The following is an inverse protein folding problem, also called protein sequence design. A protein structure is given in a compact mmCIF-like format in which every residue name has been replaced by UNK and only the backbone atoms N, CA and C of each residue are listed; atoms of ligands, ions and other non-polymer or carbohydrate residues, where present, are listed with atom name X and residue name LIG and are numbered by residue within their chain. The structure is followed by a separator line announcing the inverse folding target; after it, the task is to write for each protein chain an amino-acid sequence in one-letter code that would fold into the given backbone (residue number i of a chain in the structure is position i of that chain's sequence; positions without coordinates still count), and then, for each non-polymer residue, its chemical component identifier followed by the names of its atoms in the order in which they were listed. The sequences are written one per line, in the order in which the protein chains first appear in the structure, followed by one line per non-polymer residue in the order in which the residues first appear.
data_IF_653051935383
#
_entry.id   IF_653051935383
#
_cell.length_a   1.000
_cell.length_b   1.000
_cell.length_c   1.000
_cell.angle_alpha   90.00
_cell.angle_beta   90.00
_cell.angle_gamma   90.00
#
_symmetry.space_group_name_H-M   'P 1'
#
loop_
_entity.id
_entity.type
_entity.pdbx_description
1 polymer ?
#
# COMPACT_ATOMS: atom_id res chain seq x y z
N UNK A 1 -26.36 39.02 39.75
CA UNK A 1 -26.94 38.16 38.73
C UNK A 1 -26.10 39.03 37.62
N UNK A 2 -24.76 38.21 37.35
CA UNK A 2 -24.09 37.96 35.83
C UNK A 2 -23.83 36.90 35.80
N UNK A 3 -24.67 36.45 34.58
CA UNK A 3 -24.65 35.34 33.99
C UNK A 3 -23.26 34.63 33.00
N UNK A 4 -22.69 33.74 33.57
CA UNK A 4 -21.56 33.09 33.15
C UNK A 4 -22.23 32.64 31.30
N UNK A 5 -21.97 33.46 30.26
CA UNK A 5 -22.15 32.08 28.83
C UNK A 5 -21.07 31.12 28.68
N UNK A 6 -21.66 30.41 27.69
CA UNK A 6 -20.72 28.84 28.15
C UNK A 6 -19.78 28.80 27.30
N UNK A 7 -18.89 28.46 27.85
CA UNK A 7 -17.37 28.28 26.87
C UNK A 7 -17.50 27.34 26.42
N UNK A 8 -18.42 26.17 26.49
CA UNK A 8 -18.85 24.67 25.76
C UNK A 8 -19.19 25.08 24.81
N UNK A 9 -19.91 26.09 24.31
CA UNK A 9 -19.85 26.00 22.63
C UNK A 9 -19.03 26.61 22.02
N UNK A 10 -18.62 27.35 22.82
CA UNK A 10 -17.43 27.86 21.43
C UNK A 10 -16.26 27.11 21.23
N UNK A 11 -15.77 26.00 22.19
CA UNK A 11 -15.09 24.94 21.82
C UNK A 11 -15.34 23.75 21.00
N UNK A 12 -16.63 23.48 20.81
CA UNK A 12 -17.34 22.68 19.94
C UNK A 12 -17.47 23.15 18.89
N UNK A 13 -17.87 24.70 18.47
CA UNK A 13 -17.66 25.27 17.28
C UNK A 13 -16.24 24.69 16.34
N UNK A 14 -15.07 25.52 17.37
CA UNK A 14 -13.81 25.61 17.09
C UNK A 14 -13.33 23.91 16.42
N UNK A 15 -13.87 23.14 17.83
CA UNK A 15 -13.17 21.48 17.21
C UNK A 15 -14.43 20.62 15.59
N UNK A 16 -15.28 21.71 15.79
CA UNK A 16 -15.90 21.23 14.45
C UNK A 16 -15.83 21.94 12.80
N UNK A 17 -15.05 23.19 13.12
CA UNK A 17 -14.57 23.65 12.38
C UNK A 17 -13.24 23.78 11.86
N UNK A 18 -12.97 22.77 12.82
CA UNK A 18 -10.98 22.26 12.28
C UNK A 18 -11.31 20.87 11.63
N UNK A 19 -12.00 20.19 12.30
CA UNK A 19 -12.68 19.17 11.34
C UNK A 19 -13.01 18.99 10.42
N UNK A 20 -13.76 20.07 9.59
CA UNK A 20 -14.17 20.11 8.73
C UNK A 20 -12.99 20.60 7.47
N UNK A 21 -12.02 21.92 8.12
CA UNK A 21 -11.07 22.29 6.86
C UNK A 21 -10.29 21.14 6.93
N UNK A 22 -9.55 20.36 8.20
CA UNK A 22 -8.96 19.21 7.41
C UNK A 22 -9.28 18.41 6.48
N UNK A 23 -11.02 18.56 6.96
CA UNK A 23 -11.52 17.26 5.93
C UNK A 23 -11.49 17.77 3.88
N UNK A 24 -12.10 19.08 4.13
CA UNK A 24 -11.90 20.18 3.24
C UNK A 24 -10.20 20.03 2.10
N UNK A 25 -9.37 20.36 3.05
CA UNK A 25 -7.93 20.61 2.32
C UNK A 25 -7.56 19.06 2.36
N UNK A 26 -7.95 18.07 2.59
CA UNK A 26 -7.31 16.64 2.17
C UNK A 26 -8.73 16.62 0.96
N UNK A 27 -9.27 16.67 0.32
CA UNK A 27 -10.62 16.74 -0.39
C UNK A 27 -9.89 17.17 -1.50
N UNK A 28 -9.46 18.73 -1.57
CA UNK A 28 -9.28 19.29 -2.91
C UNK A 28 -7.39 18.97 -2.99
N UNK A 29 -6.85 18.60 -2.53
CA UNK A 29 -5.35 18.30 -2.52
C UNK A 29 -5.55 16.73 -3.55
N UNK A 30 -6.42 16.24 -3.12
CA UNK A 30 -7.01 15.10 -3.85
C UNK A 30 -7.50 14.97 -4.95
N UNK A 31 -8.43 16.36 -5.63
CA UNK A 31 -9.00 16.23 -6.55
C UNK A 31 -8.22 16.95 -7.58
N UNK A 32 -7.02 17.65 -7.15
CA UNK A 32 -5.73 18.50 -7.96
C UNK A 32 -4.87 17.01 -8.69
N UNK A 33 -4.70 16.51 -7.40
CA UNK A 33 -3.77 15.05 -8.13
C UNK A 33 -4.68 14.11 -9.20
N UNK A 34 -6.13 14.22 -9.06
CA UNK A 34 -6.85 13.24 -10.05
C UNK A 34 -6.84 13.79 -10.90
N UNK A 35 -7.38 15.37 -11.14
CA UNK A 35 -7.11 16.42 -12.41
C UNK A 35 -5.33 16.27 -13.18
N UNK A 36 -4.89 16.19 -12.38
CA UNK A 36 -3.30 15.99 -12.92
C UNK A 36 -3.19 14.92 -13.54
N UNK A 37 -3.38 13.76 -13.16
CA UNK A 37 -3.55 12.48 -14.28
C UNK A 37 -4.55 12.53 -15.28
N UNK A 38 -5.95 12.71 -15.49
CA UNK A 38 -6.18 12.79 -16.06
C UNK A 38 -6.14 13.72 -17.85
N UNK A 39 -5.16 14.94 -17.18
CA UNK A 39 -4.55 15.53 -17.67
C UNK A 39 -3.59 15.15 -18.78
N UNK A 40 -3.01 14.27 -17.89
CA UNK A 40 -1.61 13.56 -18.30
C UNK A 40 -2.19 12.46 -19.79
N UNK A 41 -3.15 11.98 -18.91
CA UNK A 41 -3.66 10.91 -19.84
C UNK A 41 -4.32 11.44 -21.46
N UNK A 42 -4.75 12.45 -21.50
CA UNK A 42 -5.63 13.29 -22.59
C UNK A 42 -4.04 13.51 -23.37
N UNK A 43 -3.09 14.56 -22.15
CA UNK A 43 -1.70 14.83 -23.42
C UNK A 43 -0.99 13.92 -23.80
N UNK A 44 -0.93 12.65 -23.58
CA UNK A 44 -0.33 11.51 -23.75
C UNK A 44 -0.93 11.30 -25.30
N UNK A 45 -2.18 10.89 -25.70
CA UNK A 45 -3.35 11.18 -27.04
C UNK A 45 -3.21 11.96 -27.42
N UNK A 46 -2.41 13.27 -27.60
CA UNK A 46 -2.64 14.70 -27.83
C UNK A 46 -1.14 14.60 -28.65
N UNK A 47 -0.33 14.27 -27.80
CA UNK A 47 1.17 14.38 -28.28
C UNK A 47 1.05 13.12 -29.60
N UNK A 48 0.88 12.11 -29.12
CA UNK A 48 0.77 10.85 -29.62
C UNK A 48 0.44 10.80 -31.27
N UNK A 49 -0.86 11.67 -31.25
CA UNK A 49 -1.56 12.23 -32.05
C UNK A 49 -0.88 13.22 -33.41
N UNK A 50 -0.35 14.15 -32.94
CA UNK A 50 0.80 15.19 -33.25
C UNK A 50 2.26 14.62 -34.01
N UNK A 51 2.48 13.55 -33.15
CA UNK A 51 4.27 13.53 -33.37
C UNK A 51 3.35 11.85 -34.97
N UNK A 52 2.33 11.20 -35.09
CA UNK A 52 1.97 10.48 -35.53
C UNK A 52 1.24 11.08 -37.10
N UNK A 53 1.68 12.73 -37.08
CA UNK A 53 0.41 13.45 -38.09
C UNK A 53 -1.23 12.89 -38.34
N UNK A 54 -1.71 12.65 -37.25
CA UNK A 54 -2.95 12.43 -37.23
C UNK A 54 -4.31 12.99 -38.12
N UNK A 55 -4.88 12.75 -38.92
CA UNK A 55 -6.11 13.77 -39.30
C UNK A 55 -6.71 13.95 -38.45
N UNK A 56 -7.83 15.12 -38.18
CA UNK A 56 -8.63 15.84 -37.37
C UNK A 56 -9.57 15.31 -36.72
N UNK A 57 -10.04 14.37 -37.35
CA UNK A 57 -11.32 13.51 -37.11
C UNK A 57 -10.09 12.05 -35.93
N UNK A 58 -8.79 11.81 -36.25
CA UNK A 58 -8.48 11.04 -35.90
C UNK A 58 -7.91 11.22 -34.21
N UNK A 59 -7.41 12.38 -34.25
CA UNK A 59 -7.19 13.45 -32.80
C UNK A 59 -8.49 13.27 -32.09
N UNK A 60 -9.34 13.87 -32.41
CA UNK A 60 -10.77 14.02 -31.55
C UNK A 60 -11.24 12.68 -31.17
N UNK A 61 -11.25 11.40 -32.18
CA UNK A 61 -10.98 10.26 -31.36
C UNK A 61 -10.01 9.53 -30.01
N UNK A 62 -8.65 9.92 -30.71
CA UNK A 62 -7.54 9.72 -29.34
C UNK A 62 -7.93 10.60 -28.05
N UNK A 63 -8.29 12.13 -28.61
CA UNK A 63 -8.21 13.03 -27.02
C UNK A 63 -9.95 12.35 -26.48
N UNK A 64 -11.02 12.04 -27.15
CA UNK A 64 -12.17 10.73 -26.78
C UNK A 64 -11.75 9.25 -25.63
N UNK A 65 -10.59 9.13 -26.52
CA UNK A 65 -9.98 7.91 -25.26
C UNK A 65 -9.49 7.85 -24.28
N UNK A 66 -8.87 9.32 -24.37
CA UNK A 66 -8.34 9.48 -23.24
C UNK A 66 -9.08 10.36 -22.24
N UNK A 67 -10.37 11.01 -22.40
CA UNK A 67 -11.36 11.15 -21.36
C UNK A 67 -11.94 10.33 -21.14
N UNK A 68 -12.27 8.74 -21.99
CA UNK A 68 -13.00 7.63 -21.53
C UNK A 68 -12.11 7.06 -20.30
N UNK A 69 -10.76 6.82 -20.69
CA UNK A 69 -9.85 6.20 -20.20
C UNK A 69 -9.69 7.00 -18.72
N UNK A 70 -9.67 8.25 -18.44
CA UNK A 70 -9.27 8.71 -17.17
C UNK A 70 -10.63 8.62 -16.39
N UNK A 71 -12.24 8.67 -17.07
CA UNK A 71 -13.23 8.46 -16.04
C UNK A 71 -13.25 7.19 -16.15
N UNK A 72 -12.72 6.36 -16.29
CA UNK A 72 -13.01 4.74 -16.23
C UNK A 72 -11.59 4.46 -14.78
N UNK A 73 -10.42 4.77 -15.21
CA UNK A 73 -9.58 4.63 -14.05
C UNK A 73 -9.81 5.71 -12.80
N UNK A 74 -9.76 6.66 -13.47
CA UNK A 74 -10.85 7.34 -11.69
C UNK A 74 -11.43 6.89 -11.08
N UNK A 75 -12.41 6.43 -11.55
CA UNK A 75 -13.85 6.12 -10.62
C UNK A 75 -13.40 4.71 -10.44
N UNK A 76 -12.50 3.58 -11.24
CA UNK A 76 -11.73 2.60 -10.58
C UNK A 76 -11.28 2.62 -9.21
N UNK A 77 -10.35 3.68 -9.57
CA UNK A 77 -10.00 4.71 -7.87
C UNK A 77 -10.69 4.46 -6.88
N UNK A 78 -11.90 5.33 -7.12
CA UNK A 78 -12.14 5.74 -5.89
C UNK A 78 -13.49 4.92 -5.20
N UNK A 79 -13.79 3.56 -6.32
CA UNK A 79 -14.78 2.52 -5.71
C UNK A 79 -13.42 1.50 -5.40
N UNK A 80 -12.43 1.03 -5.32
CA UNK A 80 -11.66 0.39 -4.98
C UNK A 80 -11.30 1.34 -3.25
N UNK A 81 -11.35 2.96 -3.31
CA UNK A 81 -11.00 3.04 -2.13
C UNK A 81 -12.34 2.88 -1.20
N UNK A 82 -13.20 3.38 -1.42
CA UNK A 82 -14.89 2.55 -0.75
C UNK A 82 -15.26 1.18 -0.57
N UNK A 83 -14.11 -0.05 -1.13
CA UNK A 83 -14.51 -1.06 -0.59
C UNK A 83 -13.60 -1.52 0.26
N UNK A 84 -12.43 -0.70 0.72
CA UNK A 84 -11.69 -1.27 1.85
C UNK A 84 -11.25 -2.16 1.58
N UNK A 85 -10.70 -2.66 0.97
CA UNK A 85 -10.21 -4.35 0.15
C UNK A 85 -8.71 -3.62 -0.11
N UNK A 86 -7.68 -5.26 0.71
CA UNK A 86 -6.19 -4.63 0.05
C UNK A 86 -5.70 -3.95 -0.76
N UNK A 87 -6.37 -3.66 -1.47
CA UNK A 87 -5.49 -3.01 -2.36
C UNK A 87 -5.26 -1.52 -1.91
N UNK A 88 -6.00 -0.98 -0.75
CA UNK A 88 -5.81 0.76 0.08
C UNK A 88 -4.26 0.47 0.76
N UNK A 89 -3.96 -0.59 0.99
CA UNK A 89 -2.40 -0.44 2.27
C UNK A 89 -1.59 -0.37 0.61
N UNK A 90 -1.63 -0.61 -0.50
CA UNK A 90 -0.24 -0.09 -1.22
C UNK A 90 -0.57 0.81 -2.35
N UNK A 91 -2.07 1.55 -2.40
CA UNK A 91 -2.29 2.71 -2.93
C UNK A 91 -2.35 3.77 -2.38
N UNK A 92 -1.89 3.58 -0.95
CA UNK A 92 -2.21 4.39 0.27
C UNK A 92 -1.11 5.82 -0.07
N UNK A 93 -0.14 6.12 -0.85
CA UNK A 93 0.10 7.87 -1.76
C UNK A 93 -0.28 7.85 -3.43
N UNK A 94 -1.87 8.50 -3.31
CA UNK A 94 -2.22 8.52 -4.60
C UNK A 94 -0.67 9.57 -5.90
N UNK A 95 0.06 10.58 -4.80
CA UNK A 95 1.43 11.02 -5.48
C UNK A 95 2.42 10.24 -6.16
N UNK A 96 2.49 9.04 -5.67
CA UNK A 96 3.72 8.47 -6.03
C UNK A 96 2.63 7.46 -7.52
N UNK A 97 1.64 6.99 -7.01
CA UNK A 97 0.53 6.66 -8.70
C UNK A 97 0.93 8.01 -9.55
N UNK A 98 0.46 9.21 -9.41
CA UNK A 98 -0.07 9.70 -9.73
C UNK A 98 1.52 10.26 -10.79
N UNK A 99 2.56 10.73 -9.94
CA UNK A 99 3.74 10.66 -10.13
C UNK A 99 4.81 9.80 -11.32
N UNK A 100 4.08 8.15 -11.22
CA UNK A 100 4.70 7.65 -12.05
C UNK A 100 3.73 7.29 -13.31
N UNK A 101 2.56 7.48 -13.12
CA UNK A 101 1.37 7.69 -14.09
C UNK A 101 2.08 8.55 -15.54
N UNK A 102 2.30 10.24 -14.93
CA UNK A 102 3.12 10.79 -15.67
C UNK A 102 4.25 10.35 -16.51
N UNK A 103 5.00 9.90 -15.53
CA UNK A 103 6.48 9.00 -16.34
C UNK A 103 6.16 8.15 -17.27
N UNK A 104 4.89 7.45 -16.90
CA UNK A 104 4.70 6.50 -18.39
C UNK A 104 4.26 6.94 -19.26
N UNK A 105 3.44 7.84 -19.35
CA UNK A 105 2.69 8.27 -20.33
C UNK A 105 3.92 9.19 -21.26
N UNK A 106 4.84 9.73 -20.35
CA UNK A 106 6.06 10.78 -21.04
C UNK A 106 6.86 9.44 -21.54
N UNK A 107 7.07 8.31 -20.91
CA UNK A 107 7.57 7.62 -21.44
C UNK A 107 7.23 6.42 -22.90
N UNK A 108 5.58 6.42 -23.00
CA UNK A 108 5.00 6.18 -23.90
C UNK A 108 4.99 6.43 -25.27
N UNK A 109 4.36 7.86 -24.84
CA UNK A 109 4.58 8.98 -26.02
C UNK A 109 6.16 9.17 -27.11
N UNK A 110 7.41 8.89 -25.93
CA UNK A 110 8.85 8.27 -26.89
C UNK A 110 8.91 6.81 -26.96
N UNK A 111 8.53 5.72 -26.88
CA UNK A 111 8.53 4.69 -27.17
C UNK A 111 7.13 4.57 -28.87
N UNK A 112 6.46 5.80 -29.16
CA UNK A 112 6.53 5.94 -30.46
C UNK A 112 7.61 6.44 -31.30
N UNK A 113 8.37 6.52 -31.04
CA UNK A 113 9.94 6.94 -31.97
C UNK A 113 10.78 5.53 -32.33
N UNK A 114 10.10 4.37 -31.55
CA UNK A 114 10.63 3.02 -31.79
C UNK A 114 10.13 2.28 -32.63
N UNK A 115 10.61 1.23 -33.50
CA UNK A 115 10.02 0.80 -34.44
C UNK A 115 9.30 -0.56 -33.82
N UNK A 116 8.56 -1.47 -34.32
CA UNK A 116 7.54 -2.45 -34.01
C UNK A 116 8.09 -3.39 -33.43
N UNK A 117 7.81 -3.85 -32.10
CA UNK A 117 8.62 -5.03 -31.57
C UNK A 117 9.76 -4.48 -30.72
N UNK A 118 10.37 -3.12 -31.01
CA UNK A 118 10.94 -2.43 -29.82
C UNK A 118 10.53 -1.57 -28.74
N UNK A 119 9.62 -1.79 -28.53
CA UNK A 119 8.87 -0.75 -27.64
C UNK A 119 8.81 -1.47 -25.73
N UNK A 120 9.77 -1.69 -25.14
CA UNK A 120 9.91 -2.41 -24.04
C UNK A 120 8.68 -1.83 -23.13
N UNK A 121 7.18 -1.93 -23.51
CA UNK A 121 5.75 -1.98 -23.13
C UNK A 121 5.59 -3.00 -21.71
N UNK A 122 6.35 -3.85 -21.67
CA UNK A 122 6.25 -4.34 -20.14
C UNK A 122 6.64 -3.44 -19.16
N UNK A 123 7.37 -2.83 -19.11
CA UNK A 123 7.88 -1.53 -18.20
C UNK A 123 6.55 -0.50 -17.77
N UNK A 124 5.93 -0.16 -18.70
CA UNK A 124 4.51 0.29 -18.53
C UNK A 124 3.92 -0.30 -17.46
N UNK A 125 3.46 -1.47 -17.60
CA UNK A 125 2.53 -2.21 -15.94
C UNK A 125 3.21 -2.29 -15.30
N UNK A 126 4.99 -2.90 -15.60
CA UNK A 126 5.31 -3.55 -14.52
C UNK A 126 5.59 -2.34 -13.41
N UNK A 127 6.05 -1.08 -13.68
CA UNK A 127 6.06 -0.02 -12.59
C UNK A 127 4.12 0.52 -12.12
N UNK A 128 3.54 0.39 -12.73
CA UNK A 128 2.14 0.10 -12.49
C UNK A 128 1.88 -0.02 -11.30
N UNK A 129 2.06 -1.90 -12.01
CA UNK A 129 1.74 -2.78 -10.89
C UNK A 129 2.61 -2.52 -9.25
N UNK A 130 3.97 -1.99 -9.16
CA UNK A 130 4.75 -1.87 -8.09
C UNK A 130 4.03 -0.75 -7.44
N UNK A 131 3.72 0.56 -8.11
CA UNK A 131 2.92 1.30 -6.94
C UNK A 131 2.01 1.35 -6.86
N UNK A 132 0.98 0.68 -7.76
CA UNK A 132 -0.46 0.72 -6.95
C UNK A 132 -0.50 -1.09 -7.48
N UNK A 133 -0.87 -1.70 -8.02
CA UNK A 133 -1.60 -3.10 -8.26
C UNK A 133 -1.26 -3.92 -9.39
N UNK A 134 -1.75 -5.40 -9.86
CA UNK A 134 -1.50 -5.78 -11.05
C UNK A 134 -2.74 -5.24 -11.79
N UNK A 135 -3.93 -5.11 -11.31
CA UNK A 135 -5.05 -4.63 -11.91
C UNK A 135 -5.00 -3.01 -12.98
N UNK A 136 -4.54 -2.01 -11.57
CA UNK A 136 -4.68 -0.86 -12.19
C UNK A 136 -2.96 -0.58 -13.16
N UNK A 137 -1.87 -1.09 -13.07
CA UNK A 137 -0.65 -1.65 -13.44
C UNK A 137 -1.01 -2.16 -14.91
N UNK A 138 -2.35 -2.92 -15.20
CA UNK A 138 -2.37 -3.83 -16.23
C UNK A 138 -3.30 -2.86 -16.98
N UNK A 139 -4.53 -2.24 -16.42
CA UNK A 139 -5.35 -1.23 -17.20
C UNK A 139 -4.43 0.27 -17.54
N UNK A 140 -3.90 0.81 -16.77
CA UNK A 140 -2.50 1.64 -17.31
C UNK A 140 -1.56 0.97 -18.67
N UNK A 141 -1.19 0.16 -19.05
CA UNK A 141 -0.56 -0.37 -19.40
C UNK A 141 -1.49 -1.13 -21.00
N UNK A 142 -3.10 -1.04 -21.14
CA UNK A 142 -3.15 -1.64 -21.90
C UNK A 142 -4.16 0.18 -22.56
N UNK A 143 -4.11 1.11 -21.97
CA UNK A 143 -4.05 2.70 -22.20
C UNK A 143 -3.27 2.79 -23.18
N UNK A 144 -1.99 3.13 -22.88
CA UNK A 144 -0.85 2.78 -23.61
C UNK A 144 -0.63 2.13 -24.90
N UNK A 145 -0.95 0.95 -24.96
CA UNK A 145 -0.91 0.04 -25.65
C UNK A 145 -2.32 0.42 -27.03
N UNK A 146 -3.33 1.01 -26.30
CA UNK A 146 -4.80 1.55 -27.51
C UNK A 146 -4.36 2.81 -27.72
N UNK A 147 -3.19 3.47 -27.31
CA UNK A 147 -3.09 4.96 -27.86
C UNK A 147 -2.22 4.64 -28.94
N UNK A 148 -1.55 3.68 -28.98
CA UNK A 148 -0.37 3.11 -30.02
C UNK A 148 -1.15 2.66 -31.33
N UNK A 149 -2.36 1.40 -30.93
CA UNK A 149 -3.23 0.78 -31.88
C UNK A 149 -4.17 2.13 -32.58
N UNK A 150 -4.24 3.16 -32.32
CA UNK A 150 -5.67 3.85 -32.66
C UNK A 150 -4.48 4.95 -33.34
N UNK A 151 -3.42 5.34 -32.92
CA UNK A 151 -1.76 5.73 -33.82
C UNK A 151 -1.39 5.01 -34.85
N UNK A 152 -2.23 3.89 -35.60
CA UNK A 152 -1.95 3.39 -36.42
C UNK A 152 -1.23 2.58 -36.84
N UNK A 153 -0.08 2.16 -35.54
CA UNK A 153 1.23 1.17 -35.24
C UNK A 153 0.82 -0.15 -35.50
N UNK A 154 -0.71 -0.55 -34.90
CA UNK A 154 -0.45 -1.99 -34.29
C UNK A 154 -1.54 -2.84 -35.41
N UNK A 155 -0.85 -3.97 -35.82
CA UNK A 155 -1.87 -5.37 -36.61
C UNK A 155 -2.59 -6.14 -35.63
N UNK A 156 -3.62 -6.77 -35.40
CA UNK A 156 -4.00 -7.82 -34.20
C UNK A 156 -3.03 -8.32 -33.46
N UNK A 157 -2.22 -8.88 -34.11
CA UNK A 157 -1.15 -9.55 -33.82
C UNK A 157 -0.08 -9.18 -32.86
N UNK A 158 0.10 -7.68 -33.28
CA UNK A 158 0.98 -6.93 -32.40
C UNK A 158 0.14 -6.09 -31.02
N UNK A 159 -0.86 -5.86 -31.21
CA UNK A 159 -1.79 -5.35 -30.12
C UNK A 159 -1.97 -6.82 -29.58
N UNK A 160 -2.28 -8.14 -29.53
CA UNK A 160 -1.72 -9.49 -28.55
C UNK A 160 -0.44 -9.56 -28.27
N UNK A 161 0.41 -9.06 -29.13
CA UNK A 161 1.59 -9.38 -28.45
C UNK A 161 1.90 -8.28 -26.87
N UNK A 162 1.39 -7.13 -27.25
CA UNK A 162 1.43 -6.13 -26.42
C UNK A 162 0.51 -6.74 -25.11
N UNK A 163 -0.06 -6.78 -25.17
CA UNK A 163 -1.14 -7.85 -24.04
C UNK A 163 -0.38 -8.54 -23.14
N UNK A 164 0.44 -9.52 -24.06
CA UNK A 164 1.03 -10.23 -23.55
C UNK A 164 1.96 -9.38 -22.71
N UNK A 165 2.68 -8.83 -23.05
CA UNK A 165 3.88 -7.93 -22.61
C UNK A 165 3.48 -7.35 -21.49
N UNK A 166 2.55 -6.91 -21.50
CA UNK A 166 1.62 -5.98 -19.96
C UNK A 166 1.73 -6.86 -18.95
N UNK A 167 1.10 -8.58 -19.37
CA UNK A 167 0.79 -9.26 -18.14
C UNK A 167 2.04 -9.56 -17.67
N UNK A 168 3.33 -9.98 -18.51
CA UNK A 168 4.65 -10.24 -18.15
C UNK A 168 4.93 -8.60 -16.88
N UNK A 169 4.76 -8.10 -17.09
CA UNK A 169 5.10 -6.94 -16.38
C UNK A 169 4.50 -6.90 -14.96
N UNK A 170 3.54 -6.98 -14.85
CA UNK A 170 2.70 -7.67 -13.75
C UNK A 170 3.24 -8.95 -12.56
N UNK A 171 3.61 -9.99 -13.61
CA UNK A 171 4.12 -10.71 -13.07
C UNK A 171 5.43 -10.69 -12.59
N UNK A 172 6.21 -9.70 -13.38
CA UNK A 172 7.33 -9.13 -12.95
C UNK A 172 7.41 -9.02 -11.34
N UNK A 173 6.82 -8.03 -10.80
CA UNK A 173 6.76 -7.69 -9.64
C UNK A 173 6.53 -9.15 -8.48
N UNK A 174 5.78 -9.62 -8.64
CA UNK A 174 5.48 -11.01 -7.86
C UNK A 174 6.77 -11.99 -8.12
N UNK A 175 7.45 -12.15 -9.09
CA UNK A 175 8.55 -12.62 -9.69
C UNK A 175 9.82 -12.21 -8.85
N UNK A 176 10.46 -11.01 -8.57
CA UNK A 176 10.92 -10.18 -7.52
C UNK A 176 10.91 -10.44 -6.47
N UNK A 177 9.64 -10.36 -6.07
CA UNK A 177 8.99 -9.99 -4.54
C UNK A 177 9.46 -11.93 -3.79
N UNK A 178 9.04 -12.89 -4.82
CA UNK A 178 9.27 -14.65 -4.49
C UNK A 178 10.08 -15.01 -5.10
N UNK A 179 11.08 -14.87 -5.76
CA UNK A 179 12.45 -15.74 -5.89
C UNK A 179 13.05 -15.22 -5.68
N UNK A 180 13.71 -16.46 -4.55
CA UNK A 180 15.35 -16.50 -4.07
C UNK A 180 16.17 -15.86 -4.80
N UNK A 181 16.58 -15.93 -5.65
CA UNK A 181 17.09 -15.95 -7.04
C UNK A 181 17.30 -15.53 -7.98
N UNK A 182 17.16 -13.87 -8.16
CA UNK A 182 17.19 -12.76 -8.72
C UNK A 182 17.29 -12.73 -10.72
N UNK A 183 18.08 -13.31 -10.32
CA UNK A 183 18.72 -13.99 -11.53
C UNK A 183 17.98 -14.94 -12.74
N UNK A 184 17.21 -15.77 -12.57
CA UNK A 184 16.27 -16.55 -12.49
C UNK A 184 15.11 -15.38 -12.91
N UNK A 185 14.67 -14.36 -12.17
CA UNK A 185 14.02 -13.68 -12.77
C UNK A 185 13.87 -13.12 -13.67
N UNK A 186 15.34 -12.22 -13.99
CA UNK A 186 15.99 -11.86 -15.14
C UNK A 186 16.29 -12.67 -16.34
N UNK A 187 16.57 -13.64 -16.23
CA UNK A 187 16.48 -14.60 -17.50
C UNK A 187 15.30 -15.08 -17.93
N UNK A 188 14.02 -15.37 -16.85
CA UNK A 188 12.43 -15.45 -17.17
C UNK A 188 11.99 -14.23 -18.34
N UNK A 189 12.16 -12.78 -17.28
CA UNK A 189 11.93 -12.38 -18.42
C UNK A 189 12.09 -11.84 -19.64
N UNK A 190 13.16 -12.13 -19.81
CA UNK A 190 14.14 -11.96 -21.21
C UNK A 190 13.58 -13.03 -22.13
N UNK A 191 13.30 -14.21 -21.67
CA UNK A 191 12.91 -15.39 -22.95
C UNK A 191 11.18 -15.19 -22.63
N UNK A 192 10.20 -13.95 -22.18
CA UNK A 192 9.27 -14.66 -22.21
C UNK A 192 9.13 -13.03 -23.21
N UNK A 193 9.79 -12.34 -23.29
CA UNK A 193 10.21 -11.04 -23.89
C UNK A 193 9.88 -11.37 -25.32
N UNK A 194 11.03 -12.13 -25.48
CA UNK A 194 11.92 -12.84 -26.58
C UNK A 194 11.03 -13.61 -27.48
N UNK A 195 10.50 -14.75 -26.54
CA UNK A 195 9.61 -15.73 -27.19
C UNK A 195 8.23 -14.94 -27.79
N UNK A 196 7.55 -13.86 -26.68
CA UNK A 196 5.82 -13.11 -27.47
C UNK A 196 6.25 -12.57 -28.69
N UNK A 197 7.30 -11.93 -29.06
CA UNK A 197 7.86 -10.82 -30.00
C UNK A 197 8.58 -12.44 -31.33
N UNK A 198 9.01 -13.14 -30.83
CA UNK A 198 9.38 -14.32 -32.22
C UNK A 198 7.69 -14.97 -32.70
N UNK A 199 7.04 -15.35 -31.76
CA UNK A 199 5.30 -16.07 -31.90
C UNK A 199 4.47 -14.60 -32.51
N UNK A 200 4.67 -13.70 -32.07
CA UNK A 200 3.61 -13.12 -32.94
C UNK A 200 4.15 -12.68 -34.19
N UNK A 201 5.55 -11.95 -33.95
CA UNK A 201 6.30 -11.59 -35.78
C UNK A 201 6.23 -12.50 -36.63
N UNK A 202 6.42 -14.25 -35.85
CA UNK A 202 5.85 -15.42 -37.54
C UNK A 202 4.72 -15.73 -37.63
N UNK A 203 3.45 -15.68 -36.69
CA UNK A 203 2.39 -14.98 -37.22
C UNK A 203 1.87 -14.26 -38.16
N UNK A 204 2.27 -13.01 -38.12
CA UNK A 204 2.10 -12.14 -38.85
C UNK A 204 2.78 -12.38 -40.89
N UNK A 205 4.25 -12.74 -40.32
CA UNK A 205 4.77 -12.55 -41.70
C UNK A 205 4.78 -14.36 -41.85
N UNK A 206 5.25 -15.13 -41.32
CA UNK A 206 5.21 -16.38 -42.05
C UNK A 206 6.36 -17.00 -42.06
N UNK A 207 7.67 -15.96 -41.43
CA UNK A 207 8.78 -16.01 -41.76
C UNK A 207 9.73 -15.19 -40.43
N UNK A 208 11.00 -15.83 -40.12
CA UNK A 208 11.71 -15.42 -39.17
C UNK A 208 12.60 -14.97 -40.11
N UNK A 209 12.32 -13.40 -39.62
CA UNK A 209 13.28 -12.15 -39.80
C UNK A 209 14.46 -12.17 -38.87
N UNK A 210 15.80 -12.70 -39.27
CA UNK A 210 17.04 -11.71 -38.12
C UNK A 210 17.05 -10.31 -37.80
N UNK A 211 16.19 -9.28 -38.20
CA UNK A 211 16.24 -8.10 -37.45
C UNK A 211 15.19 -8.38 -36.68
N UNK A 212 14.24 -9.15 -36.37
CA UNK A 212 13.39 -9.03 -35.30
C UNK A 212 13.84 -10.11 -34.26
N UNK A 213 14.49 -11.05 -34.65
CA UNK A 213 15.21 -11.47 -33.94
C UNK A 213 16.04 -10.52 -32.85
N UNK A 214 16.84 -9.49 -33.38
CA UNK A 214 17.84 -8.90 -32.71
C UNK A 214 17.01 -8.29 -31.86
N UNK A 215 15.51 -7.13 -33.03
CA UNK A 215 15.06 -6.25 -32.09
C UNK A 215 14.39 -7.19 -30.86
N UNK A 216 13.99 -8.41 -30.75
CA UNK A 216 13.07 -9.02 -29.81
C UNK A 216 14.21 -9.13 -28.71
N UNK A 217 15.30 -9.59 -29.13
CA UNK A 217 16.23 -9.45 -28.19
C UNK A 217 17.08 -8.42 -27.37
N UNK A 218 17.31 -7.81 -28.17
CA UNK A 218 17.36 -6.15 -27.30
C UNK A 218 16.01 -5.70 -26.71
N UNK A 219 14.91 -6.05 -26.60
CA UNK A 219 13.91 -5.77 -25.98
C UNK A 219 13.45 -6.74 -24.84
N UNK A 220 13.89 -7.83 -25.29
CA UNK A 220 13.91 -8.44 -23.92
C UNK A 220 14.95 -8.59 -22.70
N UNK A 221 16.22 -7.52 -23.40
CA UNK A 221 17.68 -7.28 -22.41
C UNK A 221 16.94 -6.08 -21.66
N UNK A 222 16.23 -5.11 -22.97
CA UNK A 222 16.05 -3.37 -22.22
C UNK A 222 15.00 -3.96 -20.67
N UNK A 223 13.59 -4.81 -21.08
CA UNK A 223 12.93 -5.12 -20.76
C UNK A 223 13.15 -5.33 -19.20
N UNK A 224 14.11 -7.18 -19.32
CA UNK A 224 14.29 -7.62 -18.24
C UNK A 224 15.28 -6.69 -17.23
N UNK A 225 15.76 -6.26 -17.73
CA UNK A 225 16.92 -4.89 -17.06
C UNK A 225 16.30 -4.00 -16.67
N UNK A 226 15.39 -3.21 -17.04
CA UNK A 226 14.39 -1.75 -16.83
C UNK A 226 13.56 -2.95 -15.55
N UNK A 227 13.13 -3.46 -15.89
CA UNK A 227 11.90 -4.08 -14.89
C UNK A 227 12.64 -4.38 -13.50
N UNK A 228 13.77 -5.47 -13.17
CA UNK A 228 14.81 -5.15 -12.34
C UNK A 228 14.95 -3.70 -11.79
N UNK A 229 15.23 -2.92 -12.60
CA UNK A 229 15.75 -1.66 -12.02
C UNK A 229 14.96 -0.55 -11.84
N UNK A 230 13.51 -0.92 -11.83
CA UNK A 230 12.36 -0.29 -11.73
C UNK A 230 12.24 -0.78 -10.36
N UNK A 231 12.11 -2.63 -10.34
CA UNK A 231 11.38 -3.06 -9.02
C UNK A 231 12.79 -2.54 -7.42
N UNK A 232 14.04 -2.43 -8.17
CA UNK A 232 15.19 -1.96 -7.12
C UNK A 232 14.74 -0.75 -6.78
N UNK A 233 14.65 0.52 -7.56
CA UNK A 233 14.82 1.84 -7.49
C UNK A 233 12.91 2.00 -6.68
N UNK A 234 11.96 1.66 -7.45
CA UNK A 234 10.63 2.33 -6.65
C UNK A 234 9.99 1.23 -5.88
N UNK A 235 10.56 -0.10 -5.68
CA UNK A 235 9.54 -0.55 -4.70
C UNK A 235 10.94 -0.08 -3.36
N UNK A 236 11.89 -0.39 -3.38
CA UNK A 236 13.06 -0.17 -2.27
C UNK A 236 12.65 1.47 -1.64
N UNK A 237 12.18 2.31 -2.82
CA UNK A 237 11.79 3.76 -2.18
C UNK A 237 10.66 3.61 -1.67
N UNK A 238 9.58 2.83 -1.99
CA UNK A 238 8.50 3.32 -1.36
C UNK A 238 8.27 2.34 0.26
N UNK A 239 9.00 1.40 -0.11
CA UNK A 239 9.14 0.52 1.25
C UNK A 239 9.81 1.20 2.15
N UNK A 240 11.00 1.98 2.38
CA UNK A 240 11.90 2.45 2.55
C UNK A 240 11.05 3.95 3.45
N UNK A 241 10.32 4.49 2.47
CA UNK A 241 9.62 5.48 2.91
C UNK A 241 8.22 5.44 3.74
N UNK A 242 7.65 4.27 3.63
CA UNK A 242 6.77 3.68 4.66
C UNK A 242 7.27 3.43 5.91
N UNK A 243 8.72 2.44 6.00
CA UNK A 243 9.26 2.09 7.04
C UNK A 243 9.89 3.28 7.72
N UNK A 244 10.55 4.76 7.01
CA UNK A 244 11.02 5.79 7.83
C UNK A 244 9.89 6.65 8.52
N UNK A 245 8.56 6.66 7.86
CA UNK A 245 7.38 7.33 8.32
C UNK A 245 6.56 6.51 9.62
N UNK A 246 7.25 5.73 9.85
CA UNK A 246 6.28 4.46 10.83
C UNK A 246 7.53 4.42 12.47
N UNK A 247 8.35 4.52 11.60
CA UNK A 247 10.12 4.74 12.62
C UNK A 247 9.71 6.13 13.15
N UNK A 248 9.68 7.19 12.42
CA UNK A 248 9.22 8.45 12.90
C UNK A 248 8.37 9.01 13.91
N UNK A 249 7.24 8.34 13.58
CA UNK A 249 6.00 8.47 14.58
C UNK A 249 6.07 7.50 15.88
N UNK A 250 7.06 7.00 15.95
CA UNK A 250 7.69 6.04 17.25
C UNK A 250 8.89 6.38 18.18
N UNK A 251 9.64 7.79 17.53
CA UNK A 251 10.49 8.48 18.19
C UNK A 251 10.12 9.54 19.04
N UNK A 252 11.05 9.52 20.09
CA UNK A 252 10.56 10.69 21.73
C UNK A 252 10.33 11.86 20.86
N UNK A 253 11.08 12.25 19.97
CA UNK A 253 10.31 13.82 19.08
C UNK A 253 9.38 14.22 18.78
N UNK A 254 8.59 12.83 18.21
CA UNK A 254 7.28 12.93 17.77
C UNK A 254 6.51 13.57 18.85
N UNK A 255 5.79 14.70 18.31
CA UNK A 255 4.50 15.63 19.57
C UNK A 255 3.74 14.65 20.21
N UNK A 256 2.90 13.43 19.39
CA UNK A 256 2.22 12.76 20.72
C UNK A 256 3.07 11.85 21.10
N UNK A 257 3.81 11.61 20.76
CA UNK A 257 4.81 10.62 21.87
C UNK A 257 4.59 11.10 22.78
N UNK A 258 5.39 12.42 22.87
CA UNK A 258 5.91 13.50 24.17
C UNK A 258 4.05 14.12 24.90
N UNK A 259 2.94 14.02 24.03
CA UNK A 259 1.87 14.28 25.02
C UNK A 259 1.52 13.30 26.00
N UNK A 260 1.63 12.03 25.33
CA UNK A 260 1.61 10.64 26.13
C UNK A 260 2.43 10.89 27.08
N UNK A 261 3.82 10.98 26.80
CA UNK A 261 4.51 10.92 28.35
C UNK A 261 4.30 12.08 29.47
N UNK A 262 3.93 12.99 28.93
CA UNK A 262 3.09 14.54 29.77
C UNK A 262 2.12 14.09 29.87
N UNK A 263 1.38 13.16 29.65
CA UNK A 263 -0.04 13.07 30.15
C UNK A 263 0.37 11.90 31.47
N UNK A 264 0.65 10.50 30.84
CA UNK A 264 1.07 9.43 31.92
C UNK A 264 1.91 8.62 31.34
N UNK A 265 3.05 8.61 32.77
CA UNK A 265 4.42 8.27 32.56
C UNK A 265 4.33 6.50 32.38
N UNK A 266 3.08 6.18 33.27
CA UNK A 266 2.43 4.81 33.02
C UNK A 266 2.08 4.09 31.85
N UNK A 267 1.40 4.95 31.01
CA UNK A 267 0.80 4.63 29.55
C UNK A 267 1.87 4.77 28.82
N UNK A 268 3.24 5.65 28.96
CA UNK A 268 3.82 5.44 27.97
C UNK A 268 4.79 4.52 27.87
N UNK A 269 5.43 4.51 29.55
CA UNK A 269 6.05 2.73 29.57
C UNK A 269 5.04 1.76 28.62
N UNK A 270 3.92 1.48 29.34
CA UNK A 270 2.91 0.38 28.83
C UNK A 270 2.92 -0.05 27.47
N UNK A 271 3.10 1.70 27.04
CA UNK A 271 2.39 1.64 25.33
C UNK A 271 3.41 1.54 24.25
N UNK A 272 4.96 1.32 25.48
CA UNK A 272 6.22 1.28 25.21
C UNK A 272 6.77 -0.52 24.60
N UNK A 273 6.34 -0.79 25.98
CA UNK A 273 6.25 -2.58 26.31
C UNK A 273 5.16 -3.42 24.93
N UNK A 274 4.40 -2.68 25.01
CA UNK A 274 3.43 -3.19 24.16
C UNK A 274 3.63 -3.03 22.64
N UNK A 275 4.14 -2.19 22.42
CA UNK A 275 4.86 -1.77 21.02
C UNK A 275 6.35 -2.71 20.61
N UNK A 276 7.24 -3.44 21.42
CA UNK A 276 8.29 -3.60 21.28
C UNK A 276 7.90 -5.56 21.43
N UNK A 277 6.98 -6.13 21.94
CA UNK A 277 6.73 -6.95 22.46
C UNK A 277 5.93 -7.08 21.10
N UNK A 278 4.86 -6.46 20.70
CA UNK A 278 4.49 -6.67 19.45
C UNK A 278 5.01 -6.65 17.70
N UNK A 279 5.87 -5.71 18.06
CA UNK A 279 6.68 -6.00 16.86
C UNK A 279 7.15 -7.05 16.82
N UNK A 280 7.83 -7.67 17.99
CA UNK A 280 8.60 -9.25 17.39
C UNK A 280 7.60 -10.19 17.09
N UNK A 281 6.36 -10.26 17.82
CA UNK A 281 4.83 -11.26 17.29
C UNK A 281 4.95 -11.14 16.12
N UNK A 282 4.84 -9.85 15.41
CA UNK A 282 4.54 -9.60 14.04
C UNK A 282 5.64 -10.39 13.09
N UNK A 283 6.80 -9.93 13.83
CA UNK A 283 8.23 -10.46 12.92
C UNK A 283 7.85 -11.94 13.02
N UNK A 284 8.02 -12.76 13.89
CA UNK A 284 7.69 -14.04 13.85
C UNK A 284 6.71 -15.31 13.27
N UNK A 285 5.68 -14.00 13.06
CA UNK A 285 4.42 -14.64 11.69
C UNK A 285 4.44 -14.32 10.28
N UNK A 286 5.53 -13.39 10.31
CA UNK A 286 5.18 -12.92 9.21
C UNK A 286 4.30 -12.04 8.82
N UNK A 287 3.80 -10.64 9.93
CA UNK A 287 2.99 -9.49 9.68
C UNK A 287 3.86 -8.08 10.01
N UNK A 288 3.49 -7.37 9.58
CA UNK A 288 4.56 -6.00 9.38
C UNK A 288 4.76 -5.59 10.81
N UNK A 289 6.09 -5.54 11.12
CA UNK A 289 6.42 -5.42 12.35
C UNK A 289 6.63 -4.14 12.68
N UNK A 290 6.40 -3.22 11.80
CA UNK A 290 6.51 -1.30 12.41
C UNK A 290 5.30 -1.14 12.52
N UNK A 291 3.83 -1.84 11.94
CA UNK A 291 2.56 -1.53 11.74
C UNK A 291 2.24 -2.13 13.24
N UNK A 292 2.86 -3.01 13.64
CA UNK A 292 2.39 -3.29 14.69
C UNK A 292 2.54 -2.97 16.07
N UNK A 293 3.86 -2.63 15.68
CA UNK A 293 4.51 -1.86 16.73
C UNK A 293 4.08 -0.02 16.72
N UNK A 294 4.02 0.32 15.64
CA UNK A 294 3.04 1.60 16.06
C UNK A 294 1.57 1.31 16.40
N UNK A 295 0.94 0.87 15.87
CA UNK A 295 -0.56 0.24 17.05
C UNK A 295 -0.10 0.02 17.93
N UNK A 296 0.80 -0.52 18.67
CA UNK A 296 0.97 -1.04 20.07
C UNK A 296 1.36 -0.11 20.99
N UNK A 297 1.79 0.85 20.29
CA UNK A 297 2.10 2.53 21.24
C UNK A 297 1.22 2.98 21.14
N UNK A 298 0.23 3.11 19.91
CA UNK A 298 -1.11 4.66 20.09
C UNK A 298 -2.06 3.84 20.06
N UNK A 299 -2.32 2.27 20.64
CA UNK A 299 -4.03 2.15 20.68
C UNK A 299 -4.70 3.06 22.02
N UNK A 300 -3.79 3.02 22.89
CA UNK A 300 -4.62 3.89 24.09
C UNK A 300 -4.57 5.20 24.18
N UNK A 301 -4.20 6.09 23.05
CA UNK A 301 -4.41 7.33 23.00
C UNK A 301 -5.26 7.95 23.49
N UNK A 302 -6.19 7.81 23.03
CA UNK A 302 -7.63 7.61 23.43
C UNK A 302 -7.76 8.52 25.06
N UNK A 303 -6.91 7.33 25.92
CA UNK A 303 -7.18 7.91 27.07
C UNK A 303 -6.65 9.59 27.81
N UNK A 304 -6.26 9.88 26.82
CA UNK A 304 -6.10 11.34 26.75
C UNK A 304 -6.90 12.62 27.06
N UNK A 305 -7.72 12.26 26.15
CA UNK A 305 -9.03 12.70 26.05
C UNK A 305 -10.21 12.34 26.50
N UNK A 306 -10.05 11.49 26.84
CA UNK A 306 -11.22 10.39 28.01
C UNK A 306 -12.54 10.05 27.20
N UNK A 307 -13.63 9.37 27.44
CA UNK A 307 -14.67 9.14 27.09
C UNK A 307 -15.09 9.64 26.54
N UNK A 308 -15.63 9.09 25.15
CA UNK A 308 -15.37 7.85 24.40
C UNK A 308 -14.15 7.38 23.73
N UNK A 309 -13.35 6.27 24.61
CA UNK A 309 -11.97 6.00 24.34
C UNK A 309 -11.19 6.15 22.38
N UNK A 310 -12.27 5.01 21.82
CA UNK A 310 -11.63 4.88 21.07
C UNK A 310 -12.34 6.14 19.32
N UNK A 311 -13.72 6.83 19.57
CA UNK A 311 -13.66 7.77 18.67
C UNK A 311 -12.32 8.85 19.13
N UNK A 312 -12.60 9.35 20.32
CA UNK A 312 -11.29 10.35 20.64
C UNK A 312 -9.89 9.93 20.05
N UNK A 313 -9.45 8.86 20.49
CA UNK A 313 -7.87 7.79 20.26
C UNK A 313 -7.82 8.14 18.41
N UNK A 314 -8.82 7.92 17.60
CA UNK A 314 -8.88 7.80 16.10
C UNK A 314 -9.16 8.97 15.97
N UNK A 315 -9.74 10.60 16.40
CA UNK A 315 -9.56 11.57 15.97
C UNK A 315 -8.23 12.71 16.38
N UNK A 316 -7.83 11.70 17.39
CA UNK A 316 -6.83 12.21 17.92
C UNK A 316 -5.50 11.75 17.23
N UNK A 317 -5.38 10.59 16.58
CA UNK A 317 -4.70 10.18 15.41
C UNK A 317 -4.55 10.53 14.31
N UNK A 318 -6.31 11.29 13.53
CA UNK A 318 -6.19 11.57 12.63
C UNK A 318 -5.82 13.05 12.63
N UNK A 319 -6.01 14.02 13.48
CA UNK A 319 -5.67 15.40 13.37
C UNK A 319 -4.04 15.35 13.65
N UNK A 320 -3.29 14.42 14.13
CA UNK A 320 -1.58 14.26 13.95
C UNK A 320 -1.21 13.22 13.14
N UNK A 321 -2.21 13.13 11.82
CA UNK A 321 -1.75 12.93 10.66
C UNK A 321 -1.10 11.36 10.39
N UNK A 322 -1.71 10.68 11.66
CA UNK A 322 -0.91 9.32 11.94
C UNK A 322 -1.83 8.37 10.80
N UNK A 323 -0.90 7.22 10.07
CA UNK A 323 -1.20 6.23 8.81
C UNK A 323 -2.19 5.02 9.35
N UNK A 324 -3.39 4.94 8.42
CA UNK A 324 -4.28 4.61 8.33
C UNK A 324 -4.63 3.27 8.91
N UNK A 325 -3.19 2.10 8.58
CA UNK A 325 -3.02 1.09 9.16
C UNK A 325 -3.16 1.55 10.78
N UNK A 326 -2.50 2.36 11.53
CA UNK A 326 -2.73 2.81 13.06
C UNK A 326 -4.01 2.98 13.29
N UNK A 327 -4.49 4.31 12.55
CA UNK A 327 -6.05 4.54 12.53
C UNK A 327 -7.05 3.15 12.63
N UNK A 328 -6.77 2.44 11.94
CA UNK A 328 -7.48 1.11 11.94
C UNK A 328 -7.32 0.22 13.44
N UNK A 329 -6.34 -0.07 13.32
CA UNK A 329 -6.07 -0.96 14.80
C UNK A 329 -6.72 0.31 15.96
N UNK A 330 -6.36 1.57 16.35
CA UNK A 330 -7.22 1.86 17.51
C UNK A 330 -8.82 1.33 17.16
N UNK A 331 -9.61 1.41 16.44
CA UNK A 331 -10.93 0.92 15.61
C UNK A 331 -11.26 0.06 16.26
N UNK A 332 -9.95 -1.32 16.03
CA UNK A 332 -10.32 -3.11 15.81
C UNK A 332 -10.18 -3.23 17.08
N UNK A 333 -8.69 -2.71 17.69
CA UNK A 333 -8.35 -4.25 18.76
C UNK A 333 -9.39 -4.34 19.46
N UNK A 334 -9.95 -3.63 20.33
CA UNK A 334 -10.56 -4.41 21.50
C UNK A 334 -12.18 -4.93 20.77
N UNK A 335 -12.29 -5.15 19.49
CA UNK A 335 -13.77 -5.63 18.99
C UNK A 335 -14.91 -4.51 19.22
N UNK A 336 -14.52 -3.35 20.64
CA UNK A 336 -16.08 -2.50 20.45
C UNK A 336 -16.59 -1.63 19.44
N UNK A 337 -15.90 -1.58 18.57
CA UNK A 337 -16.24 -0.77 16.87
C UNK A 337 -16.56 -1.69 15.83
N UNK A 338 -15.07 -2.27 15.59
CA UNK A 338 -15.05 -3.49 14.50
C UNK A 338 -14.12 -4.43 15.18
N UNK A 339 -14.21 -5.72 14.86
CA UNK A 339 -13.68 -6.60 15.02
C UNK A 339 -12.65 -6.64 14.08
N UNK A 340 -11.17 -7.18 15.26
CA UNK A 340 -9.62 -7.34 14.04
C UNK A 340 -9.23 -7.90 12.76
N UNK A 341 -9.17 -7.14 11.80
CA UNK A 341 -9.15 -7.49 10.34
C UNK A 341 -7.76 -8.05 9.68
N UNK A 342 -7.04 -7.55 10.58
CA UNK A 342 -5.75 -7.16 10.15
C UNK A 342 -4.86 -8.48 11.15
N UNK A 343 -3.99 -8.89 11.27
CA UNK A 343 -2.93 -9.70 11.40
C UNK A 343 -2.34 -8.78 12.77
N UNK A 344 -1.75 -7.40 12.49
CA UNK A 344 -1.41 -6.64 13.45
C UNK A 344 -2.30 -6.40 14.43
N UNK A 345 -3.86 -5.92 14.11
CA UNK A 345 -4.97 -5.41 14.95
C UNK A 345 -4.92 -6.19 16.12
N UNK A 346 -5.04 -8.17 15.75
CA UNK A 346 -4.93 -9.31 16.33
C UNK A 346 -3.78 -9.27 17.24
N UNK A 347 -2.68 -8.74 16.99
CA UNK A 347 -1.19 -8.88 17.70
C UNK A 347 -1.17 -8.07 18.80
N UNK A 348 -1.81 -6.36 18.00
CA UNK A 348 -1.90 -5.22 19.38
C UNK A 348 -2.72 -5.92 20.37
N UNK A 349 -3.86 -6.05 20.19
CA UNK A 349 -4.90 -6.89 21.27
C UNK A 349 -4.45 -8.20 21.92
N UNK A 350 -3.41 -8.98 21.38
CA UNK A 350 -2.94 -10.51 22.06
C UNK A 350 -2.12 -9.86 23.24
N UNK A 351 -0.82 -9.02 22.65
CA UNK A 351 -0.16 -8.40 23.43
C UNK A 351 -0.59 -7.48 24.47
N UNK A 352 -1.40 -6.44 23.95
CA UNK A 352 -2.26 -5.96 25.29
C UNK A 352 -2.82 -6.41 26.27
N UNK A 353 -3.56 -7.73 26.00
CA UNK A 353 -4.36 -8.54 27.27
C UNK A 353 -3.31 -9.13 28.42
N UNK A 354 -1.82 -9.23 27.74
CA UNK A 354 -0.94 -10.05 28.49
C UNK A 354 -0.10 -9.32 29.17
N UNK A 355 0.05 -8.23 28.91
CA UNK A 355 0.90 -7.31 29.31
C UNK A 355 0.67 -6.01 30.26
N UNK A 356 -1.33 -5.70 29.76
CA UNK A 356 -1.60 -5.32 31.16
C UNK A 356 -1.82 -6.42 32.50
N UNK A 357 -1.74 -7.35 31.92
CA UNK A 357 -2.47 -8.81 33.48
C UNK A 357 -1.37 -8.35 33.95
N UNK A 358 0.42 -8.53 32.77
CA UNK A 358 1.30 -8.64 34.41
C UNK A 358 1.67 -7.04 34.93
N UNK A 359 1.11 -5.81 34.32
CA UNK A 359 1.19 -4.73 34.71
C UNK A 359 0.18 -4.34 35.89
N UNK A 360 -0.43 -5.21 36.29
CA UNK A 360 -1.44 -5.03 37.83
C UNK A 360 -0.75 -6.50 38.10
N UNK A 361 -0.50 -7.22 38.29
CA UNK A 361 -0.09 -8.07 39.01
C UNK A 361 1.42 -7.96 39.81
N UNK A 362 1.35 -8.18 41.19
CA UNK A 362 2.40 -7.59 42.07
C UNK A 362 3.57 -8.94 41.73
N UNK A 363 4.41 -8.38 41.99
CA UNK A 363 5.60 -9.81 41.69
C UNK A 363 5.68 -10.93 42.78
N UNK A 364 4.87 -10.36 43.79
CA UNK A 364 4.80 -12.06 44.77
C UNK A 364 4.08 -13.06 43.84
N UNK A 365 3.14 -12.52 43.13
CA UNK A 365 2.36 -13.41 42.34
C UNK A 365 2.88 -13.69 41.18
N UNK A 366 4.02 -13.03 40.57
CA UNK A 366 4.53 -13.48 39.06
C UNK A 366 5.96 -14.14 39.58
N UNK A 367 6.37 -14.56 41.23
CA UNK A 367 7.54 -15.05 41.73
C UNK A 367 7.97 -15.72 40.57
N UNK A 368 7.21 -17.12 40.30
CA UNK A 368 8.03 -18.25 39.04
C UNK A 368 7.70 -18.22 38.10
N UNK A 369 8.30 -18.70 37.18
CA UNK A 369 8.47 -18.85 35.81
C UNK A 369 7.01 -19.54 35.50
N UNK A 370 6.85 -20.41 36.04
CA UNK A 370 5.68 -21.03 35.80
C UNK A 370 3.87 -20.57 36.31
N UNK A 371 3.87 -20.03 37.37
CA UNK A 371 2.76 -18.62 37.46
C UNK A 371 3.11 -17.88 36.03
N UNK A 372 4.18 -16.98 35.55
CA UNK A 372 3.94 -16.18 34.22
C UNK A 372 3.55 -17.03 33.22
N UNK A 373 4.08 -18.47 32.74
CA UNK A 373 3.63 -19.04 31.75
C UNK A 373 2.01 -18.97 31.52
N UNK A 374 1.68 -19.53 33.24
CA UNK A 374 0.13 -19.97 33.02
C UNK A 374 -0.52 -19.19 32.71
N UNK A 375 -0.19 -17.59 33.57
CA UNK A 375 -1.16 -16.55 33.30
C UNK A 375 -1.07 -16.31 31.50
N UNK A 376 -0.01 -16.05 30.64
CA UNK A 376 -0.23 -16.01 29.15
C UNK A 376 -1.19 -17.30 28.95
N UNK A 377 -0.59 -18.23 29.18
CA UNK A 377 -1.93 -19.15 28.26
C UNK A 377 -3.15 -19.33 28.52
N UNK A 378 -3.80 -18.89 30.00
CA UNK A 378 -4.73 -18.70 30.44
C UNK A 378 -5.54 -17.22 29.68
N UNK A 379 -4.88 -16.64 29.66
CA UNK A 379 -5.20 -14.71 29.01
C UNK A 379 -5.30 -15.41 27.41
N UNK A 380 -4.04 -15.78 27.06
CA UNK A 380 -4.95 -15.97 25.10
C UNK A 380 -5.27 -17.31 24.96
N UNK A 381 -6.08 -18.57 26.11
CA UNK A 381 -7.21 -19.57 25.83
C UNK A 381 -8.12 -18.51 25.94
N UNK A 382 -8.38 -17.42 27.20
CA UNK A 382 -9.21 -16.83 27.09
C UNK A 382 -9.67 -15.63 25.79
N UNK A 383 -8.86 -15.38 25.45
CA UNK A 383 -8.72 -14.13 24.13
C UNK A 383 -9.20 -15.34 22.68
N UNK A 384 -8.71 -16.14 22.67
CA UNK A 384 -8.81 -17.20 21.78
C UNK A 384 -10.72 -17.72 21.41
N UNK A 385 -11.26 -18.02 22.23
CA UNK A 385 -12.79 -18.60 23.00
C UNK A 385 -13.56 -17.15 22.48
N UNK A 386 -13.36 -16.46 22.44
CA UNK A 386 -14.14 -15.29 22.16
C UNK A 386 -14.51 -14.56 20.81
N UNK A 387 -13.73 -15.68 19.76
CA UNK A 387 -13.85 -15.46 18.12
C UNK A 387 -13.31 -13.60 17.51
N UNK A 388 -12.85 -13.27 18.53
CA UNK A 388 -12.11 -11.96 18.59
C UNK A 388 -11.47 -11.72 16.80
N UNK A 389 -10.80 -13.24 16.48
CA UNK A 389 -9.37 -13.07 15.56
C UNK A 389 -10.17 -13.42 14.14
N UNK A 390 -11.66 -14.30 14.37
CA UNK A 390 -11.85 -14.94 13.16
C UNK A 390 -11.67 -13.92 11.67
N UNK A 391 -11.45 -12.80 11.97
CA UNK A 391 -11.71 -11.55 10.20
C UNK A 391 -10.41 -11.06 10.21
N UNK A 392 -9.11 -11.81 11.25
CA UNK A 392 -7.93 -11.33 11.31
C UNK A 392 -6.78 -12.13 10.09
N UNK A 393 -7.42 -13.07 9.70
CA UNK A 393 -6.42 -13.76 9.18
C UNK A 393 -5.80 -14.29 9.88
N UNK A 394 -5.71 -14.74 11.03
CA UNK A 394 -4.62 -15.30 11.90
C UNK A 394 -4.84 -16.96 12.07
N UNK A 395 -3.73 -17.55 12.01
CA UNK A 395 -3.80 -19.27 11.90
C UNK A 395 -3.35 -19.93 13.54
N UNK A 396 -3.91 -21.01 13.64
CA UNK A 396 -3.51 -21.44 14.91
C UNK A 396 -1.86 -21.52 14.80
N UNK A 397 -1.06 -21.48 13.95
CA UNK A 397 0.59 -22.09 13.66
C UNK A 397 1.03 -20.80 14.30
N UNK A 398 0.17 -19.53 13.82
CA UNK A 398 0.59 -18.19 14.37
C UNK A 398 0.58 -17.73 15.91
N UNK A 399 -1.16 -18.75 16.22
CA UNK A 399 -0.93 -18.46 18.12
C UNK A 399 -0.13 -19.43 18.74
N UNK A 400 0.40 -20.41 18.41
CA UNK A 400 1.03 -21.09 19.19
C UNK A 400 2.54 -20.43 18.79
N UNK A 401 3.35 -19.85 17.42
CA UNK A 401 4.07 -18.75 17.64
C UNK A 401 4.53 -17.84 18.40
N UNK A 402 3.54 -17.30 18.60
CA UNK A 402 3.04 -15.92 19.39
C UNK A 402 3.29 -16.41 20.87
N UNK A 403 2.30 -17.64 21.46
CA UNK A 403 2.77 -17.83 22.93
C UNK A 403 3.71 -18.19 23.13
N UNK A 404 4.59 -18.67 22.20
CA UNK A 404 5.87 -19.87 22.80
C UNK A 404 6.73 -18.58 22.60
N UNK A 405 6.87 -17.21 22.05
CA UNK A 405 7.71 -16.18 22.27
C UNK A 405 7.11 -15.40 23.52
N UNK A 406 5.73 -14.84 23.57
CA UNK A 406 5.46 -14.22 25.00
C UNK A 406 5.79 -15.18 26.14
N UNK A 407 6.00 -16.55 26.11
CA UNK A 407 6.43 -17.21 27.11
C UNK A 407 7.91 -17.43 27.18
N UNK A 408 8.78 -17.35 26.67
CA UNK A 408 10.73 -17.78 26.72
C UNK A 408 11.04 -16.42 26.36
N UNK A 409 10.96 -15.64 25.68
CA UNK A 409 11.59 -14.60 25.29
C UNK A 409 11.34 -13.06 25.10
N UNK A 410 10.27 -12.65 25.61
CA UNK A 410 9.19 -11.09 25.93
C UNK A 410 9.93 -10.93 27.41
N UNK A 411 10.50 -10.12 27.14
CA UNK A 411 10.77 -9.14 28.15
C UNK A 411 9.80 -8.48 29.37
N UNK A 412 8.87 -9.07 29.60
CA UNK A 412 7.52 -9.02 30.38
C UNK A 412 7.37 -8.24 31.68
N UNK A 413 8.99 -8.01 32.08
CA UNK A 413 9.35 -7.19 33.31
C UNK A 413 10.22 -5.63 33.29
#
# INVERSE_FOLDING_TARGET
MKEKAPETTKENATKTETHASVKDSSRGRRNLIFSGMALCGILECVFSGIIRNREPYQMAVLIFLGILYSVTFLAGMELYRIQKDWFYEKARDYRYIAGWYAVSCTAAVLFEYLPEYTRPVLLLAAGGAIVSNSFFGMLSGIFHVAVFAVCGQENAYMLLCDIFLLAGGCIAVTFFKEIRNRRWGIIFLFLYVFDCILIFSFIRTGQLNWNVLLFGACNGAVSAAGAWLLYQTLYRYLQNSRKQELERILKSEFGLVQAVSHFSQADYNHGRKVSEIARNCAALVGADPDVAAAGGFYYRIGRMEGEPYVENGVALARSNHLPREIVGILREYNGEQQLPSTLESAIVHIVDSVVAKFDVLDRATLSSSWNQDMLVYQTLNENSASGLYDQSGFSMNMFLKIRDYLIKEAELF
#
